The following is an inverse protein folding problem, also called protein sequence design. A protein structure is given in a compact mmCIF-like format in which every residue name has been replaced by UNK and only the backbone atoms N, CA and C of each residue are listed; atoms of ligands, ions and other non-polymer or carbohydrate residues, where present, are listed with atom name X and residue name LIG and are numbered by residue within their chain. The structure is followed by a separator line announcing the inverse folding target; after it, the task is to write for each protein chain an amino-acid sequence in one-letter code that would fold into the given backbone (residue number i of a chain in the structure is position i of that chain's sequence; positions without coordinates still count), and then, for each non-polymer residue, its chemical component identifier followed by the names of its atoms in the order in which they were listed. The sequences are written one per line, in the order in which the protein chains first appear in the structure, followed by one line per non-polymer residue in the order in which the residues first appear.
data_IF_995856318251
#
_entry.id   IF_995856318251
#
_cell.length_a   1.000
_cell.length_b   1.000
_cell.length_c   1.000
_cell.angle_alpha   90.00
_cell.angle_beta   90.00
_cell.angle_gamma   90.00
#
_symmetry.space_group_name_H-M   'P 1'
#
loop_
_entity.id
_entity.type
_entity.pdbx_description
1 polymer ?
#
# COMPACT_ATOMS: atom_id res chain seq x y z
N UNK A 1 9.90 18.41 19.80
CA UNK A 1 8.36 18.47 19.08
C UNK A 1 8.52 17.33 18.07
N UNK A 2 8.27 16.36 18.57
CA UNK A 2 8.11 14.94 17.68
C UNK A 2 6.83 15.59 15.99
N UNK A 3 7.59 15.80 15.40
CA UNK A 3 6.21 15.36 14.24
C UNK A 3 5.79 13.96 13.81
N UNK A 4 4.63 13.69 14.52
CA UNK A 4 4.14 12.54 14.32
C UNK A 4 4.03 12.41 12.61
N UNK A 5 4.91 10.83 12.45
CA UNK A 5 4.65 10.56 11.06
C UNK A 5 2.93 10.25 10.55
N UNK A 6 2.41 10.74 9.86
CA UNK A 6 0.92 10.31 9.55
C UNK A 6 2.15 9.00 8.36
N UNK A 7 1.87 7.50 8.92
CA UNK A 7 1.38 6.29 8.86
C UNK A 7 0.68 5.85 7.36
N UNK A 8 0.22 7.15 6.63
CA UNK A 8 -0.41 6.68 5.58
C UNK A 8 0.17 6.40 4.30
N UNK A 9 -0.96 5.33 3.63
CA UNK A 9 -0.36 4.51 2.23
C UNK A 9 -1.88 4.56 1.37
N UNK A 10 -1.83 4.98 0.42
CA UNK A 10 -2.81 5.24 -0.43
C UNK A 10 -2.64 4.48 -1.84
N UNK A 11 -3.69 3.19 -1.88
CA UNK A 11 -3.86 2.42 -3.07
C UNK A 11 -5.51 2.24 -3.79
N UNK A 12 -5.22 1.76 -5.21
CA UNK A 12 -6.50 1.54 -5.88
C UNK A 12 -6.79 -0.13 -5.51
N UNK A 13 -8.14 -0.16 -4.71
CA UNK A 13 -8.24 -1.73 -4.73
C UNK A 13 -8.91 -2.48 -6.01
N UNK A 14 -9.30 -1.65 -7.33
CA UNK A 14 -9.24 -2.36 -8.24
C UNK A 14 -8.29 -3.44 -9.36
N UNK A 15 -8.60 -4.56 -10.18
CA UNK A 15 -8.15 -5.24 -10.83
C UNK A 15 -7.37 -4.64 -11.83
N UNK A 16 -5.79 -4.29 -11.86
CA UNK A 16 -5.09 -3.79 -13.23
C UNK A 16 -5.21 -5.44 -14.34
N UNK A 17 -5.97 -5.27 -15.57
CA UNK A 17 -6.20 -6.44 -16.42
C UNK A 17 -4.79 -5.32 -17.65
N UNK A 18 -3.63 -6.05 -17.59
CA UNK A 18 -3.04 -6.08 -18.91
C UNK A 18 -2.37 -4.16 -19.36
N UNK A 19 -1.58 -3.83 -18.97
CA UNK A 19 -0.33 -3.74 -19.80
C UNK A 19 -0.60 -1.70 -19.63
N UNK A 20 0.52 -1.05 -19.51
CA UNK A 20 0.56 0.68 -19.47
C UNK A 20 0.69 1.01 -18.31
N UNK A 21 1.41 1.62 -17.54
CA UNK A 21 1.02 2.90 -16.82
C UNK A 21 0.35 3.55 -17.22
N UNK A 22 -0.45 4.83 -17.18
CA UNK A 22 -0.25 5.94 -16.41
C UNK A 22 -0.14 5.93 -14.74
N UNK A 23 1.11 5.56 -13.98
CA UNK A 23 1.00 6.84 -13.24
C UNK A 23 1.58 8.18 -13.98
N UNK A 24 0.87 9.20 -14.06
CA UNK A 24 1.22 10.44 -15.10
C UNK A 24 2.75 10.10 -14.24
N UNK A 25 3.49 10.60 -15.56
CA UNK A 25 4.99 10.67 -15.66
C UNK A 25 5.05 12.55 -14.94
N UNK A 26 5.71 12.68 -13.88
CA UNK A 26 6.00 13.92 -13.75
C UNK A 26 6.91 14.27 -14.48
N UNK A 27 6.44 15.15 -15.58
CA UNK A 27 6.89 15.87 -16.88
C UNK A 27 6.75 17.28 -16.51
N UNK A 28 6.91 18.34 -15.70
CA UNK A 28 7.25 19.98 -15.73
C UNK A 28 8.65 20.09 -14.60
N UNK A 29 10.05 19.84 -15.14
CA UNK A 29 10.03 20.89 -16.07
C UNK A 29 10.81 22.17 -14.63
N UNK A 30 11.62 22.01 -13.39
CA UNK A 30 12.20 23.22 -12.81
C UNK A 30 13.58 22.34 -12.46
N UNK A 31 14.50 23.54 -13.31
CA UNK A 31 16.04 23.05 -12.59
C UNK A 31 15.96 24.24 -11.37
N UNK A 32 15.36 23.70 -10.30
CA UNK A 32 15.51 25.05 -9.13
C UNK A 32 14.52 24.56 -7.88
N UNK A 33 15.47 24.43 -6.64
CA UNK A 33 15.11 24.25 -5.18
C UNK A 33 14.58 23.57 -4.71
N UNK A 34 14.69 22.38 -4.23
CA UNK A 34 14.73 21.37 -3.29
C UNK A 34 13.31 21.58 -1.92
N UNK A 35 12.81 20.91 -1.74
CA UNK A 35 12.43 20.32 -0.66
C UNK A 35 10.68 20.30 -0.26
N UNK A 36 9.49 20.18 -0.83
CA UNK A 36 8.49 19.53 -0.46
C UNK A 36 8.92 17.90 -0.47
N UNK A 37 9.47 17.39 0.98
CA UNK A 37 9.53 16.10 0.98
C UNK A 37 8.29 15.24 0.66
N UNK A 38 8.47 14.68 -0.50
CA UNK A 38 7.29 14.15 -0.52
C UNK A 38 8.49 12.07 0.19
N UNK A 39 8.42 12.57 1.79
CA UNK A 39 8.92 11.02 2.54
C UNK A 39 8.44 9.95 1.83
N UNK A 40 9.55 9.07 1.29
CA UNK A 40 9.33 7.60 1.08
C UNK A 40 7.95 6.68 1.87
N UNK A 41 6.93 6.50 1.89
CA UNK A 41 6.45 5.85 2.37
C UNK A 41 7.04 4.82 3.34
N UNK A 42 6.32 4.84 4.89
CA UNK A 42 7.52 4.20 5.76
C UNK A 42 5.86 3.83 6.72
N UNK A 43 6.32 2.32 7.31
CA UNK A 43 5.37 1.59 8.08
C UNK A 43 6.31 1.57 9.56
N UNK A 44 5.94 1.83 10.60
CA UNK A 44 6.67 1.67 11.60
C UNK A 44 6.06 -0.15 12.49
N UNK A 45 6.33 -1.01 12.39
CA UNK A 45 5.90 -2.08 14.01
C UNK A 45 5.34 -1.54 14.74
N UNK A 46 4.07 -2.20 14.86
CA UNK A 46 3.47 -1.98 16.40
C UNK A 46 2.93 -0.09 16.79
N UNK A 47 3.20 0.18 15.15
CA UNK A 47 2.59 1.74 15.31
C UNK A 47 0.96 1.24 14.73
N UNK A 48 0.09 2.28 14.78
CA UNK A 48 -0.73 2.65 13.83
C UNK A 48 -0.77 2.98 12.52
N UNK A 49 -1.38 2.65 11.60
CA UNK A 49 -1.13 2.80 10.25
C UNK A 49 -2.63 2.99 9.70
N UNK A 50 -3.03 3.98 8.86
CA UNK A 50 -4.17 4.34 8.20
C UNK A 50 -3.63 3.97 6.72
N UNK A 51 -4.74 2.96 6.29
CA UNK A 51 -4.83 2.30 5.12
C UNK A 51 -6.15 3.04 3.87
N UNK A 52 -5.67 3.44 3.05
CA UNK A 52 -6.66 4.45 2.54
C UNK A 52 -6.96 3.79 0.71
N UNK A 53 -8.04 3.27 0.49
CA UNK A 53 -8.42 2.69 -0.82
C UNK A 53 -9.56 3.21 -1.76
N UNK A 54 -9.52 3.19 -3.07
CA UNK A 54 -10.48 3.74 -3.69
C UNK A 54 -10.86 2.51 -4.96
N UNK A 55 -12.22 2.27 -4.86
CA UNK A 55 -12.71 1.19 -5.09
C UNK A 55 -13.61 1.76 -6.93
N UNK A 56 -13.76 0.66 -7.83
CA UNK A 56 -14.68 0.91 -9.14
C UNK A 56 -15.59 -0.05 -9.50
N UNK A 57 -16.26 0.37 -10.24
CA UNK A 57 -17.78 -0.47 -10.49
C UNK A 57 -17.00 -1.90 -10.96
N UNK A 58 -17.16 -3.35 -10.86
CA UNK A 58 -16.75 -4.41 -10.76
C UNK A 58 -15.94 -4.83 -9.37
N UNK A 59 -15.31 -3.94 -8.75
CA UNK A 59 -14.29 -4.69 -7.49
C UNK A 59 -15.30 -5.50 -6.97
N UNK A 60 -14.43 -6.75 -6.24
CA UNK A 60 -15.03 -7.54 -5.23
C UNK A 60 -15.26 -6.47 -3.92
N UNK A 61 -16.58 -7.18 -3.77
CA UNK A 61 -17.14 -7.31 -2.10
C UNK A 61 -16.02 -6.87 -0.91
N UNK A 62 -15.12 -7.80 -1.30
CA UNK A 62 -14.16 -8.47 0.11
C UNK A 62 -12.99 -9.04 -0.41
N UNK A 63 -12.07 -8.37 0.28
CA UNK A 63 -10.66 -8.19 -0.37
C UNK A 63 -9.68 -9.10 1.10
N UNK A 64 -8.63 -9.28 1.27
CA UNK A 64 -7.26 -8.93 2.02
C UNK A 64 -6.50 -8.15 1.88
N UNK A 65 -5.69 -7.76 3.09
CA UNK A 65 -4.64 -6.56 2.43
C UNK A 65 -3.63 -7.52 3.39
N UNK A 66 -2.08 -7.81 2.33
CA UNK A 66 -1.14 -8.55 2.95
C UNK A 66 -0.29 -7.26 2.52
N UNK A 67 1.20 -7.05 3.50
CA UNK A 67 2.72 -6.78 3.12
C UNK A 67 3.53 -7.51 2.33
N UNK A 68 4.12 -7.37 1.69
CA UNK A 68 4.85 -8.59 0.89
C UNK A 68 5.95 -8.52 0.35
N UNK A 69 7.24 -9.10 0.86
CA UNK A 69 7.94 -8.46 -0.08
C UNK A 69 8.75 -10.19 -0.59
N UNK A 70 8.79 -9.70 -2.05
CA UNK A 70 9.26 -11.17 -3.20
C UNK A 70 10.48 -11.90 -3.19
N UNK A 71 11.18 -10.19 -2.65
CA UNK A 71 13.06 -10.87 -2.66
C UNK A 71 12.95 -11.90 -1.61
N UNK A 72 12.45 -11.76 -0.43
CA UNK A 72 12.56 -12.34 0.80
C UNK A 72 11.37 -13.80 0.60
N UNK A 73 10.31 -13.97 -0.11
CA UNK A 73 9.41 -14.82 -0.33
C UNK A 73 8.27 -14.23 1.38
N UNK A 74 8.35 -13.17 1.98
CA UNK A 74 7.72 -12.82 3.16
C UNK A 74 6.44 -12.57 2.49
N UNK A 75 5.03 -13.23 2.96
CA UNK A 75 3.61 -12.44 3.18
C UNK A 75 3.05 -12.03 4.25
N UNK A 76 2.57 -11.33 4.80
CA UNK A 76 2.09 -11.36 5.94
C UNK A 76 0.69 -10.30 5.72
N UNK A 77 -0.34 -11.30 6.06
CA UNK A 77 -2.11 -10.42 5.96
C UNK A 77 -2.18 -9.55 7.06
N UNK A 78 -2.39 -8.35 7.20
CA UNK A 78 -2.39 -7.28 8.23
C UNK A 78 -4.20 -7.34 8.32
N UNK A 79 -4.99 -7.64 7.68
CA UNK A 79 -6.66 -7.37 7.78
C UNK A 79 -6.95 -8.34 6.55
N UNK A 80 -8.13 -8.99 6.64
CA UNK A 80 -8.79 -9.77 6.09
C UNK A 80 -9.91 -9.59 5.91
N UNK A 81 -11.31 -9.89 4.95
CA UNK A 81 -12.69 -9.94 4.68
C UNK A 81 -12.78 -8.67 4.75
N UNK A 82 -12.26 -7.52 4.17
CA UNK A 82 -12.63 -6.26 3.85
C UNK A 82 -13.67 -6.06 3.72
N UNK A 83 -14.49 -4.93 3.61
CA UNK A 83 -15.37 -4.76 2.92
C UNK A 83 -14.94 -3.26 2.17
N UNK A 84 -14.89 -3.61 0.73
CA UNK A 84 -13.93 -2.59 -0.26
C UNK A 84 -14.80 -1.03 0.07
N UNK A 85 -16.32 -0.97 0.32
CA UNK A 85 -16.87 -0.04 0.00
C UNK A 85 -16.29 1.17 1.86
N UNK A 86 -15.52 0.43 2.54
CA UNK A 86 -15.23 1.27 3.90
C UNK A 86 -13.85 2.42 3.34
N UNK A 87 -13.51 2.25 1.96
CA UNK A 87 -12.55 3.09 1.48
C UNK A 87 -11.38 3.31 2.14
N UNK A 88 -11.50 3.21 3.77
CA UNK A 88 -10.23 3.14 5.21
C UNK A 88 -10.21 2.37 6.06
N UNK A 89 -9.06 1.65 6.70
CA UNK A 89 -9.31 1.15 8.10
C UNK A 89 -8.05 1.47 8.82
N UNK A 90 -7.91 1.55 9.86
CA UNK A 90 -6.83 1.34 10.70
C UNK A 90 -6.04 0.40 11.27
N UNK A 91 -5.16 0.10 11.11
CA UNK A 91 -4.30 -1.15 11.70
C UNK A 91 -3.02 -0.84 12.34
N UNK A 92 -3.14 -1.61 13.43
CA UNK A 92 -1.52 -1.93 14.17
C UNK A 92 -0.51 -2.67 13.31
N UNK A 93 0.59 -2.21 12.74
CA UNK A 93 1.05 -2.88 11.68
C UNK A 93 1.91 -4.13 12.56
N UNK A 94 1.71 -5.51 11.96
CA UNK A 94 2.82 -6.19 12.45
C UNK A 94 4.36 -6.30 12.53
N UNK A 95 4.82 -7.27 13.66
CA UNK A 95 6.40 -6.99 13.76
C UNK A 95 6.68 -7.67 12.12
N UNK A 96 7.25 -6.95 11.19
CA UNK A 96 7.88 -7.39 10.29
C UNK A 96 9.56 -6.77 9.97
N UNK A 97 10.79 -7.96 9.28
CA UNK A 97 11.87 -7.35 9.49
C UNK A 97 11.78 -5.55 8.52
N UNK A 98 12.47 -5.44 9.66
CA UNK A 98 12.89 -4.09 9.05
C UNK A 98 13.79 -3.70 7.99
N UNK A 99 13.32 -3.23 7.06
CA UNK A 99 13.70 -3.60 5.70
C UNK A 99 13.43 -2.63 4.23
N UNK A 100 13.83 -2.36 3.18
CA UNK A 100 12.99 -1.90 2.20
C UNK A 100 12.72 -3.00 1.00
N UNK A 101 11.67 -2.52 0.44
CA UNK A 101 11.01 -3.69 -0.63
C UNK A 101 10.16 -4.30 -0.71
N UNK A 102 9.24 -3.64 0.48
CA UNK A 102 7.70 -3.91 0.77
C UNK A 102 7.08 -3.27 0.09
N UNK A 103 5.61 -4.44 -0.26
CA UNK A 103 4.61 -3.72 -1.52
C UNK A 103 3.53 -3.72 -0.54
N UNK A 104 2.45 -3.37 -0.39
CA UNK A 104 1.04 -3.37 0.19
C UNK A 104 0.11 -4.11 -0.61
N UNK A 105 -0.46 -4.87 -0.81
CA UNK A 105 -0.93 -5.86 -1.66
C UNK A 105 -2.45 -6.03 -1.23
N UNK A 106 -3.83 -5.45 -1.77
CA UNK A 106 -5.06 -6.28 -2.08
C UNK A 106 -5.19 -7.44 -2.48
N UNK A 107 -5.63 -8.40 -2.28
CA UNK A 107 -5.81 -10.09 -2.76
C UNK A 107 -7.13 -10.57 -2.34
N UNK A 108 -7.40 -11.70 -3.31
CA UNK A 108 -8.62 -12.11 -2.68
C UNK A 108 -8.39 -12.59 -1.42
N UNK A 109 -9.71 -12.90 -1.15
CA UNK A 109 -9.80 -13.78 0.16
C UNK A 109 -10.10 -15.01 0.01
N UNK A 110 -10.44 -15.76 -1.15
CA UNK A 110 -10.46 -17.25 -1.54
C UNK A 110 -8.41 -17.67 -1.94
N UNK A 111 -8.08 -16.56 -2.38
CA UNK A 111 -6.53 -17.12 -2.99
C UNK A 111 -5.57 -15.86 -3.42
N UNK A 112 -4.76 -15.92 -2.65
CA UNK A 112 -3.98 -14.68 -2.50
C UNK A 112 -3.10 -14.41 -3.65
N UNK A 113 -3.27 -15.87 -4.50
CA UNK A 113 -2.35 -15.09 -5.91
C UNK A 113 -2.71 -13.96 -6.84
N UNK A 114 -4.26 -13.97 -6.28
CA UNK A 114 -5.15 -13.03 -7.00
C UNK A 114 -5.20 -11.91 -6.69
N UNK A 115 -4.40 -11.12 -7.16
CA UNK A 115 -4.09 -9.45 -6.40
C UNK A 115 -4.88 -8.77 -7.05
N UNK A 116 -5.82 -7.92 -6.78
CA UNK A 116 -6.41 -6.66 -6.84
C UNK A 116 -5.65 -5.41 -7.45
N UNK A 117 -5.17 -5.39 -6.51
CA UNK A 117 -3.52 -4.01 -6.75
C UNK A 117 -3.15 -4.02 -5.22
N UNK A 118 -2.01 -3.53 -6.05
CA UNK A 118 -0.12 -3.26 -5.56
C UNK A 118 0.06 -1.78 -5.32
N UNK A 119 0.60 -1.70 -4.31
CA UNK A 119 1.43 -0.12 -3.91
C UNK A 119 2.73 -0.34 -4.93
N UNK A 120 3.59 0.88 -4.90
CA UNK A 120 4.68 1.03 -4.97
C UNK A 120 5.75 0.30 -3.75
N UNK A 121 6.57 0.28 -4.09
CA UNK A 121 7.71 -0.01 -2.69
C UNK A 121 7.97 0.78 -1.45
N UNK A 122 7.74 -0.01 -0.38
CA UNK A 122 8.40 1.29 0.34
C UNK A 122 9.18 0.64 1.55
N UNK A 123 9.77 1.11 2.90
CA UNK A 123 10.54 0.93 3.51
C UNK A 123 9.64 0.43 5.10
N UNK A 124 9.83 -0.38 5.91
CA UNK A 124 9.44 -0.64 7.33
C UNK A 124 10.70 -0.36 7.93
N UNK A 125 10.16 0.66 9.07
CA UNK A 125 11.07 1.64 9.63
C UNK A 125 11.07 1.56 11.30
#
# INVERSE_FOLDING_TARGET
MFSKLANTINFSAAKREGGADPFPAERSGDCGRHRGAQRRAQLTPLALATLTWDTAPGDPELFTLEIVNEEFNDAFAIASNIDSDQGSIIVIIPVVPVRGGYTLEAVNVGNTNDVYSKTGTFNVV
#
